data_IF_267727164968
#
_entry.id   IF_267727164968
#
_cell.length_a   1.000
_cell.length_b   1.000
_cell.length_c   1.000
_cell.angle_alpha   90.00
_cell.angle_beta   90.00
_cell.angle_gamma   90.00
#
_symmetry.space_group_name_H-M   'P 1'
#
loop_
_entity.id
_entity.type
_entity.pdbx_description
1 polymer ?
#
# COMPACT_ATOMS: atom_id res chain seq x y z
N UNK A 1 -38.61 9.07 -43.19
CA UNK A 1 -38.72 8.08 -42.29
C UNK A 1 -37.45 8.22 -41.10
N UNK A 2 -38.09 9.17 -40.21
CA UNK A 2 -36.63 9.12 -39.92
C UNK A 2 -37.81 10.32 -38.48
N UNK A 3 -38.09 9.04 -37.09
CA UNK A 3 -38.98 9.58 -36.21
C UNK A 3 -38.46 8.96 -34.87
N UNK A 4 -38.46 10.39 -34.05
CA UNK A 4 -38.09 10.19 -32.52
C UNK A 4 -38.27 12.09 -31.99
N UNK A 5 -39.23 12.05 -32.35
CA UNK A 5 -39.39 13.55 -31.13
C UNK A 5 -40.50 13.15 -30.14
N UNK A 6 -40.63 13.58 -29.07
CA UNK A 6 -41.53 13.46 -27.55
C UNK A 6 -40.76 13.00 -26.61
N UNK A 7 -40.68 13.21 -25.16
CA UNK A 7 -41.35 14.77 -24.60
C UNK A 7 -40.43 14.47 -23.32
N UNK A 8 -40.37 16.15 -23.21
CA UNK A 8 -39.50 16.74 -21.67
C UNK A 8 -40.75 17.35 -21.17
N UNK A 9 -41.41 17.08 -20.04
CA UNK A 9 -42.85 17.86 -19.58
C UNK A 9 -42.03 18.78 -18.65
N UNK A 10 -42.30 20.06 -19.22
CA UNK A 10 -41.98 21.47 -18.38
C UNK A 10 -43.05 22.22 -17.81
N UNK A 11 -43.25 21.88 -16.64
CA UNK A 11 -44.70 23.07 -15.76
C UNK A 11 -43.91 23.99 -15.74
N UNK A 12 -44.88 25.35 -16.13
CA UNK A 12 -44.40 26.55 -15.22
C UNK A 12 -45.27 26.44 -13.87
N UNK A 13 -44.66 27.26 -13.13
CA UNK A 13 -44.73 27.70 -12.16
C UNK A 13 -45.31 29.10 -11.66
N UNK A 14 -46.26 29.62 -11.61
CA UNK A 14 -47.09 30.85 -11.38
C UNK A 14 -46.60 31.65 -10.45
N UNK A 15 -45.76 32.99 -9.95
CA UNK A 15 -45.45 33.92 -9.20
C UNK A 15 -46.55 35.12 -9.34
N UNK A 16 -47.60 35.21 -8.54
CA UNK A 16 -47.78 35.73 -7.65
C UNK A 16 -48.89 34.86 -6.15
N UNK A 17 -48.64 35.62 -5.45
CA UNK A 17 -49.10 35.34 -3.71
C UNK A 17 -48.17 34.89 -3.03
N UNK A 18 -47.21 35.51 -2.41
CA UNK A 18 -47.38 35.07 -0.47
C UNK A 18 -46.52 36.52 -0.53
N UNK A 19 -47.52 36.93 1.17
CA UNK A 19 -47.24 38.00 1.80
C UNK A 19 -46.20 37.97 2.67
N UNK A 20 -45.82 38.86 3.21
CA UNK A 20 -44.92 39.42 3.83
C UNK A 20 -45.68 39.05 5.47
N UNK A 21 -44.61 38.00 5.98
CA UNK A 21 -44.20 38.57 7.43
C UNK A 21 -43.88 37.59 8.46
N UNK A 22 -42.76 37.73 8.92
CA UNK A 22 -42.34 37.61 10.36
C UNK A 22 -42.02 36.04 10.71
N UNK A 23 -40.58 35.22 10.82
CA UNK A 23 -39.85 35.57 11.75
C UNK A 23 -38.51 34.84 11.92
N UNK A 24 -37.67 34.90 12.77
CA UNK A 24 -36.14 34.81 12.99
C UNK A 24 -35.68 33.44 13.05
N UNK A 25 -34.17 33.21 13.06
CA UNK A 25 -33.65 32.33 13.29
C UNK A 25 -33.75 30.83 12.51
N UNK A 26 -32.80 31.11 11.45
CA UNK A 26 -31.51 30.23 10.87
C UNK A 26 -30.95 29.73 9.64
N UNK A 27 -29.51 30.75 9.62
CA UNK A 27 -28.79 30.12 8.55
C UNK A 27 -28.31 28.77 8.63
N UNK A 28 -28.64 28.06 7.18
CA UNK A 28 -27.19 28.03 6.47
C UNK A 28 -26.92 28.20 4.92
N UNK A 29 -25.74 28.48 4.65
CA UNK A 29 -25.63 29.07 3.00
C UNK A 29 -24.98 27.88 2.03
N UNK A 30 -25.88 27.94 1.15
CA UNK A 30 -25.43 26.94 0.08
C UNK A 30 -25.52 28.09 -1.24
N UNK A 31 -24.45 27.37 -1.87
CA UNK A 31 -23.78 27.12 -3.30
C UNK A 31 -23.72 28.75 -3.71
N UNK A 32 -22.20 29.13 -4.94
CA UNK A 32 -22.30 29.81 -5.80
C UNK A 32 -21.59 28.75 -7.03
N UNK A 33 -22.49 28.70 -7.78
CA UNK A 33 -22.15 28.39 -9.25
C UNK A 33 -23.24 29.27 -10.28
N UNK A 34 -22.64 30.31 -10.58
CA UNK A 34 -23.40 31.06 -11.70
C UNK A 34 -22.91 32.22 -11.71
N UNK A 35 -22.14 33.00 -12.40
CA UNK A 35 -21.43 34.03 -12.95
C UNK A 35 -20.46 34.14 -13.73
N UNK A 36 -20.26 34.31 -14.78
CA UNK A 36 -20.60 34.62 -16.29
C UNK A 36 -20.13 34.02 -17.26
N UNK A 37 -21.32 34.18 -18.42
CA UNK A 37 -20.78 34.07 -19.53
C UNK A 37 -21.90 35.49 -20.72
N UNK A 38 -21.03 35.86 -21.27
CA UNK A 38 -21.04 36.50 -22.60
C UNK A 38 -19.89 37.51 -22.94
N UNK A 39 -19.40 36.78 -24.18
CA UNK A 39 -18.82 38.09 -25.26
C UNK A 39 -18.36 36.69 -26.34
N UNK A 40 -19.27 36.88 -27.22
CA UNK A 40 -18.81 36.57 -29.30
C UNK A 40 -17.92 36.79 -29.66
N UNK A 41 -16.88 36.68 -30.72
CA UNK A 41 -17.17 35.47 -31.81
C UNK A 41 -15.72 35.45 -32.68
N UNK A 42 -15.60 34.57 -33.14
CA UNK A 42 -15.22 34.47 -35.06
C UNK A 42 -14.76 33.21 -35.21
N UNK A 43 -14.64 31.70 -35.33
CA UNK A 43 -14.57 31.27 -37.15
C UNK A 43 -12.76 31.28 -37.06
N UNK A 44 -12.45 30.22 -38.50
CA UNK A 44 -12.76 29.11 -38.49
C UNK A 44 -11.17 28.90 -39.54
N UNK A 45 -11.03 27.90 -39.72
CA UNK A 45 -10.39 26.76 -41.38
C UNK A 45 -8.65 27.05 -41.03
N UNK A 46 -8.24 25.68 -41.19
CA UNK A 46 -7.84 25.14 -42.11
C UNK A 46 -6.25 25.54 -42.26
N UNK A 47 -4.83 24.65 -42.07
CA UNK A 47 -4.62 23.45 -43.01
C UNK A 47 -3.00 24.37 -43.73
N UNK A 48 -2.25 22.72 -43.39
CA UNK A 48 -1.09 22.65 -44.52
C UNK A 48 0.70 23.41 -44.36
N UNK A 49 1.18 22.10 -43.01
CA UNK A 49 2.54 21.94 -43.84
C UNK A 49 3.97 22.67 -43.83
N UNK A 50 5.06 21.69 -43.33
CA UNK A 50 6.70 21.95 -44.02
C UNK A 50 7.18 23.03 -43.92
N UNK A 51 8.10 22.79 -42.49
CA UNK A 51 9.77 22.92 -43.04
C UNK A 51 10.71 23.28 -41.51
N UNK A 52 11.05 22.56 -41.09
CA UNK A 52 12.49 23.00 -40.43
C UNK A 52 13.87 23.19 -40.94
N UNK A 53 14.91 23.95 -40.58
CA UNK A 53 15.40 24.25 -39.41
C UNK A 53 16.37 25.43 -39.73
N UNK A 54 17.08 26.24 -38.42
CA UNK A 54 17.98 25.99 -37.99
C UNK A 54 18.43 27.20 -37.03
N UNK A 55 19.34 26.47 -36.17
CA UNK A 55 19.74 27.48 -35.35
C UNK A 55 21.03 28.24 -36.00
N UNK A 56 21.15 29.60 -35.10
CA UNK A 56 22.76 29.92 -34.16
C UNK A 56 22.53 31.66 -34.11
N UNK A 57 23.39 31.30 -32.98
CA UNK A 57 23.58 32.26 -31.97
C UNK A 57 24.23 33.94 -32.69
N UNK A 58 24.01 34.94 -31.87
CA UNK A 58 24.98 35.98 -31.97
C UNK A 58 25.03 37.11 -32.79
N UNK A 59 24.76 38.64 -32.35
CA UNK A 59 25.48 39.64 -31.67
C UNK A 59 25.47 41.24 -31.63
N UNK A 60 26.14 41.46 -30.27
CA UNK A 60 26.05 43.39 -30.04
C UNK A 60 25.54 43.86 -30.84
N UNK A 61 25.12 45.02 -29.93
CA UNK A 61 25.47 46.23 -30.07
C UNK A 61 24.60 47.70 -29.20
N UNK A 62 25.90 48.26 -28.33
CA UNK A 62 25.82 49.51 -27.95
C UNK A 62 24.48 50.23 -27.09
N UNK A 63 25.01 50.96 -26.07
CA UNK A 63 25.89 52.00 -25.24
C UNK A 63 25.09 52.52 -24.02
N UNK A 64 25.42 53.08 -23.34
CA UNK A 64 25.21 54.22 -22.31
C UNK A 64 23.92 54.07 -21.34
N UNK A 65 23.67 54.62 -20.12
CA UNK A 65 24.23 55.46 -19.32
C UNK A 65 24.01 55.30 -17.77
N UNK A 66 24.91 54.93 -17.05
CA UNK A 66 25.50 56.31 -15.83
C UNK A 66 24.57 56.49 -14.76
N UNK A 67 25.04 56.89 -13.55
CA UNK A 67 24.51 57.30 -12.11
C UNK A 67 24.76 55.57 -11.09
N UNK A 68 25.11 55.89 -10.07
CA UNK A 68 26.23 56.87 -9.25
C UNK A 68 26.44 56.20 -8.01
N UNK A 69 27.60 56.37 -6.75
CA UNK A 69 27.63 56.38 -5.50
C UNK A 69 27.68 54.98 -4.98
N UNK A 70 29.33 54.85 -4.73
CA UNK A 70 30.13 55.33 -3.72
C UNK A 70 30.06 55.24 -1.92
N UNK A 71 30.86 54.24 -1.47
CA UNK A 71 31.76 54.09 -0.39
C UNK A 71 33.15 53.24 -0.90
N UNK A 72 34.34 53.91 0.25
CA UNK A 72 35.58 53.77 -0.08
C UNK A 72 35.48 52.34 1.33
N UNK A 73 37.01 51.45 1.72
CA UNK A 73 37.92 51.44 1.44
C UNK A 73 38.78 50.53 2.52
N UNK A 74 40.30 50.24 2.29
CA UNK A 74 40.47 49.38 1.54
C UNK A 74 41.57 48.12 1.74
N UNK A 75 42.25 47.19 1.47
CA UNK A 75 42.93 46.23 1.96
C UNK A 75 43.73 44.95 0.33
N UNK A 76 44.75 45.62 0.81
CA UNK A 76 45.96 45.27 -0.71
C UNK A 76 46.27 43.53 -0.61
N UNK A 77 46.54 43.13 -1.97
CA UNK A 77 46.89 41.79 -2.17
C UNK A 77 47.71 41.70 -3.82
N UNK A 78 48.72 42.34 -4.46
CA UNK A 78 49.08 42.41 -5.59
C UNK A 78 49.80 40.83 -6.01
N UNK A 79 50.09 40.57 -7.74
CA UNK A 79 50.60 39.83 -8.13
C UNK A 79 49.69 38.42 -8.93
N UNK A 80 49.38 38.66 -9.93
CA UNK A 80 50.25 38.73 -11.47
C UNK A 80 51.13 37.46 -11.52
N UNK A 81 51.50 36.84 -12.39
CA UNK A 81 50.99 37.06 -14.21
C UNK A 81 51.35 35.29 -14.77
N UNK A 82 50.26 34.64 -15.85
CA UNK A 82 50.30 34.91 -17.17
C UNK A 82 50.81 33.85 -17.98
N UNK A 83 50.29 33.30 -18.83
CA UNK A 83 50.75 33.05 -20.07
C UNK A 83 51.35 31.24 -20.33
N UNK A 84 50.64 30.16 -20.95
CA UNK A 84 51.47 29.39 -22.00
C UNK A 84 49.95 28.57 -22.46
N UNK A 85 49.58 28.53 -23.28
CA UNK A 85 48.82 27.32 -23.97
C UNK A 85 49.87 26.97 -25.50
N UNK A 86 49.89 26.10 -25.78
CA UNK A 86 49.71 25.48 -27.06
C UNK A 86 49.31 23.82 -27.05
N UNK A 87 48.39 23.69 -28.48
CA UNK A 87 47.70 22.87 -29.27
C UNK A 87 48.39 21.03 -29.01
N UNK A 88 47.90 20.56 -29.22
CA UNK A 88 47.61 19.23 -30.31
C UNK A 88 47.48 17.63 -30.08
N UNK A 89 46.43 16.97 -30.21
CA UNK A 89 46.40 15.58 -30.66
C UNK A 89 47.17 14.62 -29.75
N UNK A 90 46.16 13.64 -29.31
CA UNK A 90 46.15 12.55 -29.84
C UNK A 90 45.16 11.69 -29.49
N UNK A 91 44.32 10.76 -30.19
CA UNK A 91 43.07 10.11 -29.98
C UNK A 91 43.47 8.85 -28.84
N UNK A 92 43.11 7.85 -28.42
CA UNK A 92 42.83 7.06 -27.44
C UNK A 92 41.70 6.32 -27.46
N UNK A 93 41.92 4.97 -27.98
CA UNK A 93 40.80 4.06 -28.31
C UNK A 93 41.48 2.60 -27.37
N UNK A 94 40.76 2.32 -26.40
CA UNK A 94 40.90 0.95 -25.62
C UNK A 94 40.48 -0.08 -26.88
N UNK A 95 41.48 -1.33 -26.95
CA UNK A 95 41.14 -2.20 -28.07
C UNK A 95 39.71 -3.02 -27.54
N UNK A 96 39.33 -3.62 -28.79
CA UNK A 96 38.31 -4.91 -28.78
C UNK A 96 39.45 -5.99 -28.98
N UNK A 97 39.44 -7.24 -28.03
CA UNK A 97 39.80 -7.88 -28.19
C UNK A 97 38.81 -9.44 -28.23
N UNK A 98 39.13 -9.87 -30.13
CA UNK A 98 38.32 -11.05 -30.43
C UNK A 98 39.39 -11.98 -30.78
N UNK A 99 39.19 -13.28 -30.58
CA UNK A 99 39.74 -14.28 -31.51
C UNK A 99 38.50 -15.52 -31.07
N UNK A 100 38.37 -16.69 -31.78
CA UNK A 100 37.17 -17.10 -32.31
C UNK A 100 37.18 -18.26 -31.98
N UNK A 101 36.01 -19.80 -32.65
CA UNK A 101 35.41 -20.28 -32.37
C UNK A 101 35.78 -21.74 -32.18
N UNK A 102 35.35 -22.45 -31.33
CA UNK A 102 35.63 -24.06 -31.54
C UNK A 102 34.17 -24.54 -31.55
N UNK A 103 33.81 -25.46 -32.53
CA UNK A 103 32.41 -26.52 -32.41
C UNK A 103 33.23 -27.59 -31.52
N UNK A 104 31.93 -28.71 -31.30
CA UNK A 104 31.85 -30.39 -31.81
C UNK A 104 31.99 -30.88 -30.62
N UNK A 105 30.56 -32.11 -30.58
CA UNK A 105 30.52 -33.13 -29.56
C UNK A 105 29.74 -33.07 -28.57
N UNK A 106 28.59 -34.16 -28.26
CA UNK A 106 27.85 -33.87 -27.19
C UNK A 106 28.41 -35.62 -26.38
N UNK A 107 27.98 -35.60 -25.33
CA UNK A 107 27.60 -36.93 -24.86
C UNK A 107 26.64 -36.74 -23.77
N UNK A 108 25.24 -37.52 -23.63
CA UNK A 108 24.72 -37.60 -23.02
C UNK A 108 24.92 -38.07 -21.78
N UNK A 109 24.13 -37.77 -20.67
CA UNK A 109 24.45 -38.20 -19.10
C UNK A 109 22.86 -38.01 -18.43
N UNK A 110 22.43 -39.13 -18.42
CA UNK A 110 20.99 -39.45 -17.42
C UNK A 110 21.81 -39.11 -16.08
N UNK A 111 20.90 -38.30 -15.39
CA UNK A 111 21.21 -38.24 -14.27
C UNK A 111 19.69 -39.06 -13.51
N UNK A 112 20.23 -40.04 -12.68
CA UNK A 112 19.82 -41.24 -12.33
C UNK A 112 18.92 -40.67 -10.74
N UNK A 113 17.60 -40.47 -10.83
CA UNK A 113 16.44 -39.90 -9.61
C UNK A 113 16.66 -41.61 -9.05
N UNK A 114 17.09 -41.57 -7.40
CA UNK A 114 16.78 -42.45 -6.50
C UNK A 114 15.33 -42.49 -6.25
N UNK A 115 14.54 -43.25 -7.01
CA UNK A 115 13.36 -43.57 -5.90
C UNK A 115 13.35 -44.19 -4.90
N UNK A 116 12.26 -43.89 -3.93
CA UNK A 116 12.37 -44.11 -2.65
C UNK A 116 10.71 -44.52 -2.43
N UNK A 117 11.28 -46.13 -2.86
CA UNK A 117 9.58 -47.02 -2.20
C UNK A 117 8.88 -46.25 -0.59
N UNK A 118 7.90 -46.47 -0.93
CA UNK A 118 6.90 -46.30 0.16
C UNK A 118 5.70 -47.68 0.19
N UNK A 119 6.34 -48.99 1.03
CA UNK A 119 5.57 -50.17 1.08
C UNK A 119 4.03 -50.12 1.81
N UNK A 120 2.91 -50.20 1.26
CA UNK A 120 2.27 -50.80 2.32
C UNK A 120 0.76 -49.98 2.93
N UNK A 121 -0.47 -49.59 2.95
CA UNK A 121 -1.50 -50.11 2.48
C UNK A 121 -2.56 -50.41 4.45
N UNK A 122 -3.63 -49.93 4.40
CA UNK A 122 -4.59 -50.55 4.80
C UNK A 122 -4.41 -50.81 6.69
N UNK A 123 -5.56 -50.00 6.90
CA UNK A 123 -6.39 -50.85 7.78
C UNK A 123 -7.79 -50.13 8.12
N UNK A 124 -9.12 -51.01 8.42
CA UNK A 124 -10.43 -50.43 7.92
C UNK A 124 -10.87 -49.74 9.85
N UNK A 125 -11.88 -48.99 9.08
CA UNK A 125 -13.04 -49.04 10.35
C UNK A 125 -13.37 -49.95 11.80
N UNK A 126 -13.51 -48.98 12.80
CA UNK A 126 -14.33 -49.02 14.02
C UNK A 126 -14.50 -48.18 14.95
N UNK A 127 -15.61 -47.91 15.41
CA UNK A 127 -15.96 -47.37 16.76
C UNK A 127 -16.47 -45.96 17.35
N UNK A 128 -17.10 -45.81 16.96
CA UNK A 128 -18.06 -43.97 17.51
C UNK A 128 -18.19 -43.99 18.51
N UNK A 129 -17.60 -43.83 19.53
CA UNK A 129 -18.15 -43.25 20.89
C UNK A 129 -18.44 -41.60 21.24
N UNK A 130 -19.89 -41.73 21.66
CA UNK A 130 -20.53 -40.60 21.78
C UNK A 130 -20.18 -40.42 23.31
N UNK A 131 -19.51 -39.01 23.34
CA UNK A 131 -19.21 -38.77 25.21
C UNK A 131 -20.10 -37.61 25.53
N UNK A 132 -20.78 -36.75 26.13
CA UNK A 132 -21.91 -35.26 26.19
C UNK A 132 -20.61 -34.19 25.87
N UNK A 133 -21.01 -33.24 26.09
CA UNK A 133 -20.43 -31.73 26.22
C UNK A 133 -20.33 -31.53 27.40
N UNK A 134 -19.11 -30.84 28.06
CA UNK A 134 -19.20 -30.60 28.96
C UNK A 134 -17.95 -29.23 28.95
N UNK A 135 -17.64 -27.57 28.72
CA UNK A 135 -16.91 -26.84 28.60
C UNK A 135 -15.80 -27.09 29.67
N UNK A 136 -14.65 -27.73 28.75
CA UNK A 136 -13.17 -27.57 29.23
C UNK A 136 -12.57 -26.39 28.26
N UNK A 137 -12.28 -25.38 29.10
CA UNK A 137 -11.08 -24.68 28.52
C UNK A 137 -9.70 -25.24 28.77
N UNK A 138 -8.97 -25.94 27.27
CA UNK A 138 -8.34 -25.88 26.53
C UNK A 138 -7.32 -24.95 26.91
N UNK A 139 -6.39 -24.78 27.71
CA UNK A 139 -4.97 -24.16 27.53
C UNK A 139 -4.62 -24.45 26.47
N UNK A 140 -4.16 -23.56 25.53
CA UNK A 140 -3.86 -23.82 24.11
C UNK A 140 -2.26 -24.21 23.82
N UNK A 141 -1.96 -25.51 24.75
CA UNK A 141 -0.47 -25.69 24.57
C UNK A 141 -0.52 -25.71 23.54
N UNK A 142 0.27 -24.48 22.80
CA UNK A 142 1.82 -24.47 21.81
C UNK A 142 2.53 -25.31 22.28
N UNK A 143 2.93 -26.22 20.82
CA UNK A 143 4.03 -27.01 20.85
C UNK A 143 5.13 -26.73 21.81
N UNK A 144 5.67 -27.43 22.22
CA UNK A 144 6.82 -26.66 22.89
C UNK A 144 8.57 -26.40 22.44
N UNK A 145 8.09 -25.72 21.37
CA UNK A 145 8.64 -25.00 20.69
C UNK A 145 8.29 -23.41 20.25
N UNK A 146 8.42 -22.16 20.88
CA UNK A 146 8.10 -20.47 20.30
C UNK A 146 9.49 -20.75 19.10
N UNK A 147 8.41 -20.21 18.31
CA UNK A 147 9.35 -19.62 17.69
C UNK A 147 10.21 -18.73 17.92
N UNK A 148 12.07 -19.65 17.45
CA UNK A 148 13.27 -18.93 17.89
C UNK A 148 13.20 -17.65 17.59
N UNK A 149 14.01 -16.93 19.01
CA UNK A 149 14.18 -15.55 18.88
C UNK A 149 14.96 -15.32 17.55
N UNK A 150 14.50 -14.34 16.93
CA UNK A 150 15.16 -12.77 15.93
C UNK A 150 16.06 -14.05 14.39
N UNK A 151 15.40 -14.91 13.78
CA UNK A 151 16.24 -15.40 12.45
C UNK A 151 16.10 -14.66 11.39
N UNK A 152 16.44 -13.23 11.56
CA UNK A 152 16.83 -12.94 10.37
C UNK A 152 17.22 -13.89 9.10
N UNK A 153 16.54 -15.00 8.62
CA UNK A 153 16.94 -15.47 7.50
C UNK A 153 16.22 -15.05 5.89
N UNK A 154 16.60 -14.24 5.72
CA UNK A 154 16.46 -14.27 4.11
C UNK A 154 17.28 -15.08 3.02
N UNK A 155 16.35 -15.99 3.03
CA UNK A 155 15.86 -16.60 1.58
C UNK A 155 15.45 -16.00 0.56
N UNK A 156 15.67 -16.42 -0.85
CA UNK A 156 15.63 -15.19 -1.40
C UNK A 156 14.33 -15.80 -2.35
N UNK A 157 13.02 -15.56 -1.63
CA UNK A 157 11.55 -15.92 -2.34
C UNK A 157 10.95 -16.39 -0.48
N UNK A 158 11.44 -16.07 0.56
CA UNK A 158 10.59 -16.42 1.66
C UNK A 158 10.32 -15.00 2.08
N UNK A 159 8.67 -14.59 2.57
CA UNK A 159 8.71 -13.28 3.35
C UNK A 159 8.93 -13.04 4.32
N UNK A 160 9.55 -12.00 5.00
CA UNK A 160 9.95 -11.99 6.55
C UNK A 160 8.78 -12.06 7.31
N UNK A 161 9.11 -12.73 8.02
CA UNK A 161 8.03 -12.22 9.69
C UNK A 161 8.45 -11.97 10.56
N UNK A 162 7.48 -11.15 11.48
CA UNK A 162 7.73 -10.87 12.70
C UNK A 162 7.09 -11.04 13.98
N UNK A 163 7.56 -11.43 14.86
CA UNK A 163 6.90 -11.38 16.07
C UNK A 163 7.56 -10.49 17.14
N UNK A 164 6.63 -9.44 18.30
CA UNK A 164 7.39 -9.19 19.17
C UNK A 164 5.83 -8.92 20.53
N UNK A 165 6.23 -8.75 21.70
CA UNK A 165 6.15 -8.14 22.41
C UNK A 165 5.89 -6.87 23.22
N UNK A 166 4.84 -5.79 22.98
CA UNK A 166 3.90 -4.90 23.32
C UNK A 166 3.30 -4.59 24.55
N UNK A 167 4.27 -4.51 26.06
CA UNK A 167 3.10 -4.87 27.17
C UNK A 167 2.25 -6.27 27.17
N UNK A 168 1.28 -5.78 27.14
CA UNK A 168 0.13 -6.87 27.37
C UNK A 168 -0.41 -7.48 25.51
N UNK A 169 0.70 -6.99 25.07
CA UNK A 169 0.03 -7.27 23.54
C UNK A 169 1.12 -8.23 22.75
N UNK A 170 0.80 -9.49 21.91
CA UNK A 170 1.74 -10.29 21.16
C UNK A 170 1.20 -9.46 19.84
N UNK A 171 2.18 -9.41 19.42
CA UNK A 171 1.91 -8.86 17.79
C UNK A 171 2.47 -10.06 17.00
N UNK A 172 2.21 -10.04 15.34
CA UNK A 172 2.87 -11.04 14.43
C UNK A 172 2.46 -10.53 13.34
N UNK A 173 3.28 -10.58 12.43
CA UNK A 173 2.83 -10.65 11.00
C UNK A 173 2.39 -11.98 10.47
N UNK A 174 1.63 -11.62 9.57
CA UNK A 174 1.16 -12.85 8.56
C UNK A 174 1.05 -12.75 7.44
N UNK A 175 1.96 -13.39 6.56
CA UNK A 175 1.80 -13.61 5.20
C UNK A 175 0.53 -14.61 4.92
N UNK A 176 -0.24 -13.31 3.81
CA UNK A 176 -1.12 -13.91 3.40
C UNK A 176 -1.25 -14.32 1.86
N UNK A 177 0.25 -14.51 1.27
CA UNK A 177 0.12 -14.49 0.10
C UNK A 177 0.75 -13.16 -0.56
N UNK A 178 0.61 -12.86 -1.74
CA UNK A 178 1.06 -11.58 -2.82
C UNK A 178 0.26 -11.58 -3.95
N UNK A 179 0.81 -10.66 -4.65
CA UNK A 179 0.20 -10.20 -6.20
C UNK A 179 1.22 -8.94 -6.57
N UNK A 180 1.36 -8.88 -7.89
CA UNK A 180 1.93 -7.90 -8.84
C UNK A 180 1.77 -6.71 -9.16
N UNK A 181 2.10 -5.78 -9.24
CA UNK A 181 1.17 -4.03 -9.75
C UNK A 181 1.91 -3.79 -10.41
N UNK A 182 1.58 -3.23 -11.75
CA UNK A 182 2.48 -2.27 -12.53
C UNK A 182 3.35 -1.09 -11.79
N UNK A 183 4.98 -1.53 -12.08
CA UNK A 183 5.74 -0.63 -11.37
C UNK A 183 5.31 0.80 -11.31
N UNK A 184 4.92 1.16 -12.93
CA UNK A 184 4.44 2.77 -12.94
C UNK A 184 3.67 3.03 -12.10
N UNK A 185 2.22 2.80 -11.82
CA UNK A 185 1.99 2.52 -11.17
C UNK A 185 1.97 2.89 -8.94
N UNK A 186 2.53 1.67 -9.00
CA UNK A 186 3.08 1.89 -7.74
C UNK A 186 4.20 2.96 -7.21
N UNK A 187 4.98 3.18 -8.14
CA UNK A 187 6.15 4.42 -7.77
C UNK A 187 5.36 5.90 -8.42
N UNK A 188 3.98 5.74 -9.28
CA UNK A 188 3.37 7.25 -9.31
C UNK A 188 4.04 7.95 -10.62
N UNK A 189 4.81 9.21 -10.36
CA UNK A 189 5.66 10.01 -10.90
C UNK A 189 7.06 9.85 -11.02
N UNK A 190 7.89 8.71 -9.71
CA UNK A 190 9.01 8.26 -9.64
C UNK A 190 9.04 7.70 -11.48
N UNK A 191 10.53 8.22 -12.08
CA UNK A 191 10.60 7.44 -13.33
C UNK A 191 10.82 6.08 -13.70
N UNK A 192 10.75 5.30 -14.09
CA UNK A 192 11.16 3.50 -14.28
C UNK A 192 12.56 3.20 -14.24
N UNK A 193 13.24 4.08 -14.78
CA UNK A 193 15.14 4.16 -14.82
C UNK A 193 15.66 4.26 -13.52
N UNK A 194 14.50 5.03 -11.91
CA UNK A 194 14.97 4.94 -11.60
C UNK A 194 14.26 3.98 -10.15
N UNK A 195 13.25 3.81 -10.01
CA UNK A 195 12.01 2.69 -9.71
C UNK A 195 13.24 1.42 -9.78
N UNK A 196 13.12 1.32 -11.04
CA UNK A 196 13.49 -0.08 -11.28
C UNK A 196 14.97 -0.83 -10.85
N UNK A 197 15.80 0.11 -10.15
CA UNK A 197 17.10 -0.26 -9.49
C UNK A 197 16.58 -0.80 -8.10
N UNK A 198 15.24 -0.16 -7.40
CA UNK A 198 14.83 -0.47 -6.08
C UNK A 198 14.62 -1.81 -5.85
N UNK A 199 13.44 -2.15 -6.84
CA UNK A 199 12.88 -3.37 -7.13
C UNK A 199 12.65 -4.01 -8.49
N UNK A 200 12.58 -5.18 -9.39
CA UNK A 200 12.71 -5.76 -9.93
C UNK A 200 11.64 -5.67 -10.33
N UNK A 201 10.91 -5.48 -11.75
CA UNK A 201 9.81 -5.74 -12.44
C UNK A 201 9.80 -6.92 -13.24
N UNK A 202 8.66 -7.81 -13.41
CA UNK A 202 8.62 -8.67 -14.24
C UNK A 202 8.44 -8.05 -15.96
N UNK A 203 8.30 -9.36 -16.85
CA UNK A 203 7.94 -9.06 -18.14
C UNK A 203 7.32 -7.98 -18.51
N UNK A 204 5.76 -8.09 -17.73
CA UNK A 204 4.86 -7.21 -17.77
C UNK A 204 4.71 -5.68 -16.98
N UNK A 205 6.65 -5.95 -16.29
CA UNK A 205 6.53 -4.64 -16.13
C UNK A 205 5.71 -4.27 -14.46
N UNK A 206 5.31 -5.58 -13.92
CA UNK A 206 4.88 -5.60 -12.20
C UNK A 206 6.26 -5.68 -11.45
N UNK A 207 5.76 -5.31 -9.93
CA UNK A 207 6.43 -5.08 -9.32
C UNK A 207 5.67 -6.21 -8.27
N UNK A 208 7.07 -7.44 -7.63
CA UNK A 208 6.19 -8.30 -6.60
C UNK A 208 5.65 -7.27 -5.47
N UNK A 209 4.73 -7.35 -4.79
CA UNK A 209 4.09 -6.90 -3.37
C UNK A 209 3.51 -8.48 -2.72
N UNK A 210 3.59 -8.45 -1.35
CA UNK A 210 3.37 -9.16 -0.22
C UNK A 210 2.22 -8.69 0.29
N UNK A 211 1.08 -9.65 0.78
CA UNK A 211 -0.48 -9.18 1.76
C UNK A 211 0.21 -9.54 2.86
N UNK A 212 0.66 -8.63 3.58
CA UNK A 212 1.12 -9.03 5.02
C UNK A 212 0.46 -8.45 5.64
N UNK A 213 -0.37 -9.66 6.67
CA UNK A 213 -1.50 -8.99 8.23
C UNK A 213 -0.79 -9.01 9.45
N UNK A 214 -1.44 -8.21 10.08
CA UNK A 214 -1.32 -7.91 11.47
C UNK A 214 -1.83 -8.70 12.37
N UNK A 215 -1.69 -9.55 13.28
CA UNK A 215 -2.10 -10.34 14.21
C UNK A 215 -2.07 -9.70 15.73
N UNK A 216 -2.78 -9.67 16.42
CA UNK A 216 -2.62 -8.89 17.59
C UNK A 216 -3.13 -9.68 18.80
N UNK A 217 -2.71 -10.35 19.48
CA UNK A 217 -2.89 -11.25 20.89
C UNK A 217 -2.88 -10.52 22.28
N UNK A 218 -4.53 -10.42 22.94
CA UNK A 218 -4.04 -9.92 24.19
C UNK A 218 -3.61 -11.01 25.17
N UNK A 219 -2.63 -10.87 25.55
CA UNK A 219 -1.63 -12.02 26.78
C UNK A 219 -2.56 -12.05 27.91
N UNK A 220 -3.47 -11.27 28.60
CA UNK A 220 -4.13 -10.52 29.80
C UNK A 220 -5.69 -10.88 29.60
N UNK A 221 -6.25 -11.21 28.12
CA UNK A 221 -7.66 -11.57 27.78
C UNK A 221 -7.78 -12.05 26.95
N UNK A 222 -8.93 -12.10 26.57
CA UNK A 222 -9.39 -13.21 24.93
C UNK A 222 -9.31 -12.40 23.75
N UNK A 223 -9.07 -11.38 23.71
CA UNK A 223 -9.07 -10.31 22.76
C UNK A 223 -7.97 -11.48 21.36
N UNK A 224 -8.31 -10.98 20.15
CA UNK A 224 -8.01 -11.05 18.79
C UNK A 224 -8.04 -10.69 18.15
N UNK A 225 -7.33 -9.75 17.53
CA UNK A 225 -7.09 -8.49 16.89
C UNK A 225 -6.77 -8.95 15.65
N UNK A 226 -7.32 -8.77 14.64
CA UNK A 226 -6.45 -9.06 12.77
C UNK A 226 -6.89 -7.82 12.00
N UNK A 227 -5.90 -7.25 11.76
CA UNK A 227 -5.31 -5.82 10.56
C UNK A 227 -5.26 -6.60 9.09
N UNK A 228 -6.19 -6.29 8.47
CA UNK A 228 -6.97 -6.62 6.99
C UNK A 228 -6.81 -7.89 6.95
N UNK A 229 -7.38 -8.37 5.41
CA UNK A 229 -7.72 -9.66 5.72
C UNK A 229 -7.49 -10.15 4.19
N UNK A 230 -6.32 -9.86 3.51
CA UNK A 230 -5.43 -9.74 2.11
C UNK A 230 -6.88 -9.91 1.00
N UNK A 231 -6.58 -10.66 -0.19
CA UNK A 231 -7.33 -10.59 -1.12
C UNK A 231 -8.80 -11.83 -1.09
N UNK A 232 -8.82 -12.33 0.26
CA UNK A 232 -9.56 -13.49 0.03
C UNK A 232 -9.60 -14.61 -1.23
N UNK A 233 -10.29 -15.56 -1.64
CA UNK A 233 -10.33 -16.46 -2.65
C UNK A 233 -11.65 -16.35 -3.76
N UNK A 234 -12.01 -15.37 -3.63
CA UNK A 234 -13.63 -15.01 -4.57
C UNK A 234 -13.15 -14.08 -6.01
N UNK A 235 -12.12 -14.71 -6.85
CA UNK A 235 -11.23 -13.35 -7.55
C UNK A 235 -11.57 -15.14 -8.98
N UNK A 236 -11.60 -14.53 -9.79
CA UNK A 236 -12.24 -14.97 -11.39
C UNK A 236 -9.98 -15.56 -11.36
N UNK A 237 -9.75 -16.52 -12.54
CA UNK A 237 -8.41 -16.78 -13.22
C UNK A 237 -7.88 -15.66 -13.89
N UNK A 238 -8.39 -14.72 -14.19
CA UNK A 238 -8.60 -14.15 -15.37
C UNK A 238 -7.99 -12.88 -14.58
N UNK A 239 -8.55 -12.48 -13.53
CA UNK A 239 -8.20 -11.39 -12.14
C UNK A 239 -6.62 -11.62 -11.56
N UNK A 240 -6.37 -13.15 -11.49
CA UNK A 240 -5.57 -13.86 -10.64
C UNK A 240 -4.31 -13.61 -11.96
N UNK A 241 -4.52 -13.96 -13.10
CA UNK A 241 -3.24 -13.72 -14.20
C UNK A 241 -2.83 -12.54 -14.28
N UNK A 242 -3.78 -11.37 -14.37
CA UNK A 242 -3.70 -10.10 -14.35
C UNK A 242 -2.80 -9.29 -13.14
N UNK A 243 -3.16 -9.71 -12.10
CA UNK A 243 -2.05 -9.57 -10.71
C UNK A 243 -1.26 -10.39 -10.28
N UNK A 244 -0.62 -11.54 -10.74
CA UNK A 244 -0.22 -12.23 -11.02
C UNK A 244 -0.10 -12.90 -9.32
N UNK A 245 -1.00 -13.40 -8.91
CA UNK A 245 -2.12 -13.61 -7.24
C UNK A 245 -0.72 -14.92 -7.05
N UNK A 246 -0.41 -14.76 -5.80
CA UNK A 246 -0.21 -15.82 -5.46
C UNK A 246 -0.67 -16.23 -3.79
N UNK A 247 -1.00 -17.52 -4.11
CA UNK A 247 -1.50 -17.50 -2.83
C UNK A 247 -0.28 -18.14 -1.43
N UNK A 248 -0.84 -18.19 -0.45
CA UNK A 248 -0.19 -18.50 1.21
C UNK A 248 -0.14 -20.63 0.60
N UNK A 249 0.81 -21.27 1.19
CA UNK A 249 1.11 -22.56 1.28
C UNK A 249 -0.03 -23.30 2.09
N UNK A 250 -0.38 -24.30 1.89
CA UNK A 250 -0.89 -25.12 2.60
C UNK A 250 -1.92 -25.59 1.72
N UNK A 251 -2.57 -26.46 2.45
CA UNK A 251 -4.29 -27.34 1.37
C UNK A 251 -5.54 -26.69 2.17
N UNK A 252 -6.48 -26.56 1.27
CA UNK A 252 -8.16 -26.44 2.12
C UNK A 252 -8.12 -25.31 2.75
N UNK A 253 -9.58 -24.58 2.77
CA UNK A 253 -9.98 -23.56 2.94
C UNK A 253 -9.45 -22.05 2.61
N UNK A 254 -9.71 -20.94 2.76
CA UNK A 254 -9.26 -19.51 1.93
C UNK A 254 -7.99 -19.91 2.49
N UNK A 255 -7.39 -18.64 1.14
CA UNK A 255 -6.13 -18.38 1.27
C UNK A 255 -5.53 -17.68 3.05
N UNK A 256 -6.68 -16.66 3.58
CA UNK A 256 -6.89 -16.11 4.94
C UNK A 256 -7.06 -16.84 6.22
N UNK A 257 -7.95 -18.25 5.85
CA UNK A 257 -7.85 -18.98 6.44
C UNK A 257 -6.61 -19.95 6.88
N UNK A 258 -5.78 -20.07 5.67
CA UNK A 258 -4.39 -21.32 5.61
C UNK A 258 -3.75 -20.12 6.31
N UNK A 259 -3.55 -18.73 6.15
CA UNK A 259 -2.20 -18.30 6.58
C UNK A 259 -2.71 -18.13 8.22
N UNK A 260 -3.80 -18.05 8.63
CA UNK A 260 -3.87 -18.05 10.13
C UNK A 260 -3.76 -19.51 11.15
N UNK A 261 -4.04 -20.70 10.10
CA UNK A 261 -3.79 -21.85 10.02
C UNK A 261 -2.03 -22.01 10.59
N UNK A 262 -1.54 -21.44 9.90
CA UNK A 262 0.49 -21.17 10.51
C UNK A 262 0.31 -20.70 11.64
N UNK A 263 -0.05 -19.82 12.38
CA UNK A 263 -0.03 -19.62 13.17
C UNK A 263 -1.14 -20.39 14.70
N UNK A 264 -1.89 -21.18 14.13
CA UNK A 264 -2.81 -22.43 14.99
C UNK A 264 -4.22 -21.04 15.53
N UNK A 265 -4.40 -20.12 14.92
CA UNK A 265 -5.62 -19.60 14.74
C UNK A 265 -6.34 -19.88 13.89
N UNK A 266 -7.70 -20.25 13.96
CA UNK A 266 -8.82 -19.98 13.04
C UNK A 266 -9.77 -18.83 13.09
N UNK A 267 -10.15 -18.76 11.85
CA UNK A 267 -11.01 -17.27 11.80
C UNK A 267 -11.80 -16.86 12.50
N UNK A 268 -12.78 -17.98 13.34
CA UNK A 268 -13.47 -17.56 14.46
C UNK A 268 -13.13 -17.04 15.70
N UNK A 269 -11.89 -17.47 15.41
CA UNK A 269 -11.34 -16.65 16.92
C UNK A 269 -11.05 -15.33 16.87
N UNK A 270 -11.32 -14.82 15.91
CA UNK A 270 -10.80 -13.19 15.70
C UNK A 270 -12.41 -12.53 16.87
N UNK A 271 -11.89 -11.89 17.27
CA UNK A 271 -12.97 -11.24 17.94
C UNK A 271 -12.94 -9.47 17.45
N UNK A 272 -12.08 -8.99 17.05
CA UNK A 272 -11.77 -7.62 15.95
C UNK A 272 -10.94 -7.66 15.09
N UNK A 273 -11.87 -7.52 14.20
CA UNK A 273 -11.35 -7.15 12.51
C UNK A 273 -10.84 -5.25 12.14
N UNK A 274 -9.39 -4.95 12.18
CA UNK A 274 -9.64 -3.68 11.87
C UNK A 274 -9.29 -3.40 10.57
N UNK A 275 -10.10 -2.43 9.65
CA UNK A 275 -9.61 -2.78 8.17
C UNK A 275 -8.82 -1.25 8.27
N UNK A 276 -7.96 -1.51 7.48
CA UNK A 276 -7.07 0.32 6.97
C UNK A 276 -7.94 0.77 6.22
N UNK A 277 -8.54 -0.39 4.72
CA UNK A 277 -9.49 0.18 3.85
C UNK A 277 -10.09 -0.66 3.41
N UNK A 278 -10.71 -0.70 2.15
CA UNK A 278 -11.95 -1.55 1.46
C UNK A 278 -11.01 -1.56 0.34
N UNK A 279 -10.13 -1.69 -0.25
CA UNK A 279 -9.60 -2.25 -1.48
C UNK A 279 -9.18 -3.67 -1.47
N UNK A 280 -9.26 -3.95 -2.81
CA UNK A 280 -9.67 -5.56 -2.66
C UNK A 280 -8.72 -6.82 -1.78
N UNK A 281 -7.18 -5.84 -2.03
CA UNK A 281 -6.20 -6.42 -1.24
C UNK A 281 -6.31 -6.28 0.04
N UNK A 282 -6.97 -5.59 1.05
CA UNK A 282 -6.99 -5.73 2.43
C UNK A 282 -8.44 -6.09 2.70
N UNK A 283 -8.82 -5.55 2.13
CA UNK A 283 -10.81 -6.16 2.46
C UNK A 283 -10.94 -7.15 1.58
N UNK A 284 -10.38 -7.52 0.92
CA UNK A 284 -10.94 -9.34 0.00
C UNK A 284 -11.30 -9.85 0.49
N UNK A 285 -10.63 -10.18 1.81
CA UNK A 285 -11.07 -11.58 2.47
C UNK A 285 -12.31 -11.42 4.05
N UNK A 286 -12.58 -10.17 3.95
CA UNK A 286 -13.77 -9.75 4.64
C UNK A 286 -14.74 -10.17 4.49
N UNK A 287 -14.86 -11.16 3.32
CA UNK A 287 -16.06 -12.05 2.90
C UNK A 287 -15.55 -13.09 2.35
N UNK A 288 -16.80 -13.87 1.88
CA UNK A 288 -16.22 -15.32 1.05
C UNK A 288 -17.25 -15.40 0.22
N UNK A 289 -16.86 -16.55 -1.14
CA UNK A 289 -18.38 -17.05 -1.65
C UNK A 289 -18.77 -18.36 -0.41
N UNK A 290 -19.84 -18.11 -0.48
CA UNK A 290 -21.13 -19.19 0.09
C UNK A 290 -21.50 -19.90 -1.00
N UNK A 291 -21.78 -21.35 -0.59
CA UNK A 291 -22.32 -22.70 -1.07
C UNK A 291 -23.08 -22.23 -2.83
N UNK A 292 -24.69 -21.17 -2.14
CA UNK A 292 -24.98 -20.52 -3.13
C UNK A 292 -24.42 -19.69 -4.30
N UNK A 293 -23.46 -19.51 -4.10
CA UNK A 293 -22.68 -18.07 -4.98
C UNK A 293 -22.60 -17.08 -4.71
N UNK A 294 -23.37 -16.47 -3.64
CA UNK A 294 -23.74 -15.65 -2.95
C UNK A 294 -21.97 -14.77 -2.12
N UNK A 295 -22.42 -13.83 -1.62
CA UNK A 295 -20.94 -13.56 -0.39
C UNK A 295 -21.66 -13.53 1.15
N UNK A 296 -21.13 -13.78 1.50
CA UNK A 296 -20.90 -13.68 3.08
C UNK A 296 -20.12 -13.07 3.89
N UNK A 297 -20.11 -12.47 5.39
CA UNK A 297 -19.13 -11.89 5.89
C UNK A 297 -18.06 -13.26 6.24
N UNK A 298 -16.74 -13.61 6.31
CA UNK A 298 -15.73 -14.36 6.69
C UNK A 298 -15.96 -14.40 8.14
N UNK A 299 -16.08 -13.26 9.04
CA UNK A 299 -15.63 -13.24 10.03
C UNK A 299 -17.20 -12.57 11.10
N UNK A 300 -18.09 -13.35 11.48
CA UNK A 300 -19.69 -12.66 11.60
C UNK A 300 -19.76 -12.74 12.92
N UNK A 301 -18.45 -13.21 13.71
CA UNK A 301 -18.46 -12.87 15.28
C UNK A 301 -17.86 -11.43 15.49
N UNK A 302 -17.01 -11.33 14.71
CA UNK A 302 -16.20 -10.15 15.45
C UNK A 302 -16.91 -8.69 14.85
N UNK A 303 -16.42 -8.31 16.14
CA UNK A 303 -16.31 -6.14 15.78
C UNK A 303 -15.25 -5.75 14.64
N UNK A 304 -15.80 -4.70 13.64
CA UNK A 304 -15.09 -4.77 12.65
C UNK A 304 -14.93 -3.22 12.45
N UNK A 305 -13.92 -2.60 12.56
CA UNK A 305 -13.31 -1.49 13.01
C UNK A 305 -13.12 -0.59 11.55
N UNK A 306 -14.20 0.37 11.20
CA UNK A 306 -13.48 1.35 9.89
C UNK A 306 -14.21 2.56 9.91
N UNK A 307 -13.07 3.47 9.35
CA UNK A 307 -13.34 4.73 9.02
C UNK A 307 -15.21 5.02 7.97
N UNK A 308 -15.96 5.78 8.53
CA UNK A 308 -17.14 5.53 7.76
C UNK A 308 -17.31 6.30 6.93
N UNK A 309 -16.32 7.20 6.44
CA UNK A 309 -15.28 7.76 5.10
C UNK A 309 -15.09 7.21 4.05
N UNK A 310 -14.44 5.81 4.55
CA UNK A 310 -13.83 4.61 3.97
C UNK A 310 -15.16 4.06 3.05
N UNK A 311 -15.94 3.51 4.48
CA UNK A 311 -17.38 2.29 3.86
C UNK A 311 -18.32 3.34 2.64
N UNK A 312 -18.41 4.63 2.71
CA UNK A 312 -19.23 5.32 1.70
C UNK A 312 -18.73 5.39 0.56
N UNK A 313 -17.23 6.13 0.58
CA UNK A 313 -16.67 6.00 -0.47
C UNK A 313 -16.66 4.62 -1.12
N UNK A 314 -16.08 3.07 -0.32
CA UNK A 314 -16.83 1.97 -1.10
C UNK A 314 -17.93 1.52 -1.89
N UNK A 315 -18.93 1.91 -1.23
CA UNK A 315 -20.43 1.99 -1.46
C UNK A 315 -20.67 2.81 -2.87
N UNK A 316 -19.62 3.78 -2.94
CA UNK A 316 -20.38 4.75 -4.08
C UNK A 316 -18.65 5.55 -4.72
N UNK A 317 -17.91 4.56 -5.04
CA UNK A 317 -16.71 4.69 -5.46
C UNK A 317 -16.43 5.36 -6.98
N UNK A 318 -15.45 6.48 -7.15
CA UNK A 318 -15.79 7.13 -8.28
C UNK A 318 -14.71 6.23 -9.23
N UNK A 319 -14.64 7.03 -10.39
CA UNK A 319 -14.31 6.55 -11.71
C UNK A 319 -13.38 5.88 -11.49
N UNK A 320 -12.29 6.14 -10.69
CA UNK A 320 -10.53 6.49 -10.63
C UNK A 320 -10.55 4.87 -9.75
N UNK A 321 -11.75 4.49 -8.16
CA UNK A 321 -11.38 3.94 -7.46
C UNK A 321 -12.47 2.67 -7.43
N UNK A 322 -13.30 2.52 -8.21
CA UNK A 322 -14.33 1.45 -9.16
C UNK A 322 -13.32 0.29 -8.70
N UNK A 323 -12.33 0.21 -9.61
CA UNK A 323 -11.62 -0.89 -9.93
C UNK A 323 -11.22 -1.51 -8.42
N UNK A 324 -10.69 -0.83 -7.50
CA UNK A 324 -10.19 -1.03 -6.59
C UNK A 324 -11.65 -1.81 -5.25
N UNK A 325 -12.57 -0.96 -5.06
CA UNK A 325 -13.63 -0.73 -4.11
C UNK A 325 -14.66 -2.30 -5.17
N UNK A 326 -14.76 -3.18 -4.42
CA UNK A 326 -15.44 -4.42 -4.97
C UNK A 326 -16.84 -4.54 -4.04
N UNK A 327 -17.93 -4.82 -4.71
CA UNK A 327 -19.28 -4.80 -4.26
C UNK A 327 -19.20 -5.91 -3.28
N UNK A 328 -18.79 -7.06 -4.03
CA UNK A 328 -18.56 -8.26 -3.53
C UNK A 328 -18.18 -8.23 -1.87
N UNK A 329 -16.76 -7.20 -2.07
CA UNK A 329 -16.14 -7.40 -0.22
C UNK A 329 -17.03 -5.89 0.31
N UNK A 330 -17.50 -5.06 -0.06
CA UNK A 330 -18.48 -4.06 0.50
C UNK A 330 -19.87 -4.41 1.12
N UNK A 331 -20.55 -5.06 0.49
CA UNK A 331 -22.18 -5.64 0.53
C UNK A 331 -22.25 -6.45 1.83
N UNK A 332 -21.40 -7.56 1.70
CA UNK A 332 -21.42 -7.69 3.00
C UNK A 332 -21.24 -7.61 4.60
N UNK A 333 -20.55 -6.35 4.74
CA UNK A 333 -20.78 -5.74 5.77
C UNK A 333 -21.83 -5.05 6.27
N UNK A 334 -23.00 -4.98 5.76
CA UNK A 334 -24.16 -4.69 5.76
C UNK A 334 -24.44 -5.81 7.45
N UNK A 335 -23.79 -7.00 7.16
CA UNK A 335 -24.37 -8.06 8.52
C UNK A 335 -23.53 -8.28 9.32
N UNK A 336 -22.39 -7.63 9.47
CA UNK A 336 -21.86 -7.43 10.87
C UNK A 336 -21.68 -6.32 11.85
N UNK A 337 -21.27 -6.83 13.07
CA UNK A 337 -21.13 -5.90 13.87
C UNK A 337 -20.25 -4.58 13.63
N UNK A 338 -20.74 -3.76 12.89
CA UNK A 338 -19.71 -2.46 12.19
C UNK A 338 -19.54 -1.30 13.14
N UNK A 339 -18.15 -0.79 13.50
CA UNK A 339 -17.87 0.15 14.49
C UNK A 339 -17.43 1.59 13.19
N UNK A 340 -18.18 2.11 13.21
CA UNK A 340 -18.23 3.08 12.27
C UNK A 340 -16.94 4.33 13.33
N UNK A 341 -15.97 4.59 12.88
CA UNK A 341 -15.00 5.68 13.31
C UNK A 341 -15.18 7.01 12.31
N UNK A 342 -15.26 7.89 12.87
CA UNK A 342 -15.09 9.78 12.19
C UNK A 342 -13.47 9.97 12.45
N UNK A 343 -12.06 9.84 12.29
CA UNK A 343 -11.16 10.17 12.95
C UNK A 343 -10.25 9.72 13.69
N UNK A 344 -9.15 9.88 14.29
CA UNK A 344 -8.42 9.12 15.28
C UNK A 344 -9.15 8.62 16.27
N UNK A 345 -8.47 7.76 16.67
CA UNK A 345 -9.77 6.94 17.54
C UNK A 345 -8.43 5.32 18.89
N UNK A 346 -8.45 5.63 20.23
CA UNK A 346 -7.86 4.67 20.57
C UNK A 346 -9.01 3.45 20.76
N UNK A 347 -9.12 2.44 20.28
CA UNK A 347 -10.01 1.37 20.09
C UNK A 347 -9.65 0.46 21.16
N UNK A 348 -8.81 0.20 21.60
CA UNK A 348 -8.19 -0.76 23.13
C UNK A 348 -7.02 0.24 23.79
N UNK A 349 -6.88 -0.58 25.09
CA UNK A 349 -5.16 -0.06 25.54
C UNK A 349 -3.59 0.30 25.30
N UNK A 350 -3.51 1.43 24.35
CA UNK A 350 -2.29 1.11 23.35
C UNK A 350 -2.36 0.67 22.32
N UNK A 351 -3.75 0.43 21.83
CA UNK A 351 -4.45 0.30 20.67
C UNK A 351 -5.00 1.16 19.76
N UNK A 352 -3.92 2.33 18.50
CA UNK A 352 -4.92 3.67 18.11
C UNK A 352 -4.92 3.18 16.58
N UNK A 353 -6.16 3.52 15.74
CA UNK A 353 -6.25 3.64 14.59
C UNK A 353 -6.38 4.88 14.14
N UNK A 354 -5.28 5.83 13.09
CA UNK A 354 -5.23 7.07 12.89
C UNK A 354 -5.38 7.29 11.45
N UNK A 355 -6.70 8.13 11.06
CA UNK A 355 -7.09 8.75 9.83
C UNK A 355 -6.20 9.74 8.71
N UNK A 356 -5.84 8.80 7.61
CA UNK A 356 -5.14 9.22 6.44
C UNK A 356 -5.80 9.10 5.16
N UNK A 357 -6.32 10.11 4.59
CA UNK A 357 -7.12 10.53 3.83
C UNK A 357 -6.50 10.61 2.50
N UNK A 358 -5.17 10.29 2.24
CA UNK A 358 -4.50 10.64 0.59
C UNK A 358 -4.96 9.41 -0.28
N UNK A 359 -4.46 8.06 0.28
CA UNK A 359 -4.17 7.21 -0.70
C UNK A 359 -5.85 6.81 -0.88
N UNK A 360 -6.98 6.51 -0.10
CA UNK A 360 -8.20 6.70 -0.08
C UNK A 360 -9.15 7.78 0.84
N UNK A 361 -9.99 7.80 0.63
CA UNK A 361 -10.69 8.88 1.67
C UNK A 361 -11.17 7.59 2.74
N UNK A 362 -10.49 8.29 4.50
CA UNK A 362 -10.70 7.89 5.56
C UNK A 362 -9.87 6.18 5.24
N UNK A 363 -8.67 5.95 4.66
CA UNK A 363 -7.84 4.90 4.92
C UNK A 363 -7.21 5.09 6.64
N UNK A 364 -6.82 4.34 7.16
CA UNK A 364 -6.47 4.61 8.49
C UNK A 364 -5.37 3.64 8.77
N UNK A 365 -4.41 3.90 9.26
CA UNK A 365 -3.03 3.52 9.85
C UNK A 365 -3.24 2.88 11.19
N UNK A 366 -2.78 2.21 11.77
CA UNK A 366 -2.41 1.51 13.16
C UNK A 366 -1.17 1.39 14.15
N UNK A 367 -1.26 2.15 15.28
CA UNK A 367 -0.48 2.35 16.24
C UNK A 367 -0.65 1.56 17.45
N UNK A 368 0.29 0.85 18.15
CA UNK A 368 0.38 0.09 19.13
C UNK A 368 1.54 0.38 19.76
N UNK A 369 1.03 0.84 21.17
CA UNK A 369 2.31 1.12 22.07
C UNK A 369 2.38 -0.07 23.58
N UNK A 370 3.02 0.10 24.07
CA UNK A 370 3.28 -1.13 25.27
C UNK A 370 4.82 -1.31 25.44
N UNK A 371 5.37 -1.25 26.67
CA UNK A 371 6.40 -1.96 27.22
C UNK A 371 7.16 -0.78 26.94
N UNK A 372 7.08 0.18 26.59
CA UNK A 372 7.91 1.98 26.42
C UNK A 372 8.80 1.31 24.60
N UNK A 373 7.34 1.08 24.13
CA UNK A 373 7.88 0.78 22.40
C UNK A 373 6.31 0.69 21.66
N UNK A 374 6.55 1.80 20.51
CA UNK A 374 5.91 1.96 19.32
C UNK A 374 6.20 0.79 18.42
N UNK A 375 4.71 0.31 17.81
CA UNK A 375 4.80 -0.41 16.26
C UNK A 375 3.61 0.46 15.73
N UNK A 376 3.68 0.84 14.28
CA UNK A 376 2.89 1.75 13.61
C UNK A 376 2.81 0.28 12.23
N UNK A 377 1.53 0.86 11.87
CA UNK A 377 1.21 -0.25 10.20
C UNK A 377 0.64 0.75 9.86
N UNK A 378 1.81 0.62 8.30
CA UNK A 378 1.21 1.91 7.40
C UNK A 378 0.30 1.35 6.57
N UNK A 379 -0.14 0.45 6.25
CA UNK A 379 -0.89 0.05 5.04
C UNK A 379 -0.54 0.89 3.74
N UNK A 380 -0.96 1.03 2.93
CA UNK A 380 -0.84 1.70 2.17
C UNK A 380 -0.45 3.37 1.69
N UNK A 381 -0.53 4.02 3.27
CA UNK A 381 0.42 5.07 3.47
C UNK A 381 1.92 5.12 2.78
N UNK A 382 2.71 4.04 3.24
CA UNK A 382 4.00 3.78 3.19
C UNK A 382 3.98 2.18 2.72
N UNK A 383 3.17 1.59 1.80
CA UNK A 383 3.29 0.20 1.42
C UNK A 383 4.61 -0.80 1.27
N UNK A 384 5.57 -0.53 1.00
CA UNK A 384 6.72 -0.62 1.01
C UNK A 384 8.03 0.05 1.37
N UNK A 385 9.10 -0.48 2.12
CA UNK A 385 10.08 0.34 2.48
C UNK A 385 10.84 1.24 1.27
N UNK A 386 10.58 1.00 0.33
CA UNK A 386 11.15 2.80 -1.12
C UNK A 386 9.94 3.50 -0.65
N UNK A 387 8.73 2.98 -0.48
CA UNK A 387 7.64 4.35 -0.09
C UNK A 387 7.87 5.57 1.50
N UNK A 388 8.58 4.30 2.06
CA UNK A 388 9.32 5.39 3.41
C UNK A 388 10.20 6.81 2.72
N UNK A 389 10.47 6.80 1.43
CA UNK A 389 11.09 7.53 0.70
C UNK A 389 9.50 9.48 0.78
N UNK A 390 10.09 10.01 1.29
CA UNK A 390 8.57 11.37 1.49
C UNK A 390 7.78 11.53 0.11
N UNK A 391 8.80 11.46 -1.08
CA UNK A 391 8.62 12.02 -2.80
C UNK A 391 7.86 10.63 -3.01
N UNK A 392 7.94 9.18 -2.58
CA UNK A 392 7.50 8.60 -3.75
C UNK A 392 6.09 8.27 -3.04
N UNK A 393 5.30 8.29 -4.02
CA UNK A 393 3.69 8.26 -3.86
C UNK A 393 3.11 7.48 -5.29
N UNK A 394 2.34 6.94 -5.04
CA UNK A 394 1.50 5.66 -6.14
C UNK A 394 0.74 6.55 -6.96
N UNK A 395 0.54 6.17 -8.30
CA UNK A 395 -0.04 6.88 -9.19
C UNK A 395 -2.13 6.64 -9.47
N UNK A 396 -2.46 5.71 -8.10
CA UNK A 396 -3.59 5.73 -8.18
C UNK A 396 -3.83 6.22 -6.44
N UNK A 397 -3.26 6.92 -5.92
CA UNK A 397 -3.20 7.85 -5.13
C UNK A 397 -4.34 8.71 -5.04
N UNK A 398 -5.38 9.00 -4.39
CA UNK A 398 -6.89 9.62 -4.72
C UNK A 398 -5.99 11.45 -4.82
N UNK A 399 -4.77 11.59 -4.02
CA UNK A 399 -4.60 13.03 -3.36
C UNK A 399 -3.47 13.02 -3.13
N UNK A 400 -2.08 13.13 -3.68
CA UNK A 400 -0.43 13.30 -3.83
C UNK A 400 -0.35 14.02 -2.95
N UNK A 401 -0.85 15.36 -3.08
CA UNK A 401 -0.51 16.30 -1.57
C UNK A 401 -0.99 15.99 -0.35
N UNK A 402 -2.31 15.70 -0.26
CA UNK A 402 -3.04 14.74 0.96
C UNK A 402 -1.79 13.55 1.55
N UNK A 403 -1.34 12.56 0.46
CA UNK A 403 -0.38 11.93 0.72
C UNK A 403 0.39 12.06 1.51
N UNK A 404 1.07 13.03 0.81
CA UNK A 404 2.69 13.77 1.43
C UNK A 404 2.72 14.41 2.45
N UNK A 405 1.55 15.02 2.95
CA UNK A 405 1.54 15.48 4.07
C UNK A 405 1.17 14.88 5.29
N UNK A 406 0.14 13.39 5.27
CA UNK A 406 0.01 12.94 6.40
C UNK A 406 0.91 11.94 6.21
N UNK A 407 1.94 11.33 5.01
CA UNK A 407 3.29 10.88 5.40
C UNK A 407 4.11 11.51 6.21
N UNK A 408 4.65 12.91 5.93
CA UNK A 408 5.43 13.14 6.52
C UNK A 408 4.82 13.30 7.92
N UNK A 409 4.26 13.54 8.48
CA UNK A 409 3.04 13.98 9.57
C UNK A 409 3.48 12.43 10.62
N UNK A 410 3.15 11.62 9.62
CA UNK A 410 2.63 9.80 10.22
C UNK A 410 4.79 9.35 10.76
N UNK A 411 5.87 10.12 9.56
CA UNK A 411 7.05 9.69 9.35
C UNK A 411 8.03 10.15 10.36
N UNK A 412 7.34 11.34 10.93
CA UNK A 412 7.53 11.80 12.01
C UNK A 412 7.36 11.69 12.98
N UNK A 413 6.40 10.88 13.29
CA UNK A 413 5.98 10.80 14.62
C UNK A 413 6.77 9.33 15.01
N UNK A 414 6.98 8.89 13.99
CA UNK A 414 7.79 7.09 13.88
C UNK A 414 8.37 7.52 14.17
N UNK A 415 9.47 8.67 13.51
CA UNK A 415 10.84 8.65 13.95
C UNK A 415 11.11 9.30 15.28
N UNK A 416 10.12 10.07 16.05
CA UNK A 416 10.01 10.71 17.51
C UNK A 416 10.01 9.72 18.22
N UNK A 417 9.04 8.38 17.76
CA UNK A 417 8.57 7.36 19.02
C UNK A 417 9.62 5.76 18.81
N UNK A 418 10.45 6.58 18.08
CA UNK A 418 11.31 5.19 17.74
C UNK A 418 11.02 3.73 17.23
N UNK A 419 9.62 4.62 16.61
CA UNK A 419 8.56 2.87 15.78
C UNK A 419 9.20 2.22 14.89
N UNK A 420 8.86 1.30 15.15
CA UNK A 420 8.79 -0.33 14.15
C UNK A 420 7.70 -0.06 13.04
N UNK A 421 8.01 -0.04 11.66
CA UNK A 421 7.18 0.23 10.90
C UNK A 421 6.71 -1.02 10.33
N UNK A 422 5.38 -1.29 10.40
CA UNK A 422 4.93 -2.59 9.45
C UNK A 422 4.68 -2.35 8.38
N UNK A 423 5.55 -2.88 7.25
CA UNK A 423 5.26 -2.63 5.72
C UNK A 423 4.34 -3.94 5.02
N UNK A 424 3.23 -3.64 4.98
CA UNK A 424 2.28 -4.87 4.15
C UNK A 424 2.44 -5.26 3.16
N UNK A 425 2.57 -4.63 2.21
CA UNK A 425 3.38 -4.79 0.58
C UNK A 425 4.48 -4.99 0.39
N UNK A 426 5.56 -4.46 1.38
CA UNK A 426 6.79 -5.05 0.95
C UNK A 426 7.03 -6.62 1.30
N UNK A 427 7.77 -6.95 0.06
CA UNK A 427 8.09 -8.76 -0.38
C UNK A 427 9.34 -8.75 0.46
N UNK A 428 10.38 -8.10 0.69
CA UNK A 428 11.49 -8.65 1.65
C UNK A 428 11.07 -7.81 2.85
N UNK A 429 10.78 -7.35 2.91
CA UNK A 429 11.12 -5.99 4.49
C UNK A 429 9.60 -5.94 4.94
N UNK A 430 9.71 -7.30 6.33
CA UNK A 430 8.35 -6.90 6.94
C UNK A 430 8.24 -5.74 7.63
N UNK A 431 9.09 -5.32 8.78
CA UNK A 431 9.72 -4.63 9.59
C UNK A 431 10.81 -3.50 9.16
N UNK A 432 10.54 -2.34 9.38
CA UNK A 432 11.53 -1.06 9.18
C UNK A 432 11.76 -0.37 10.38
N UNK A 433 12.65 0.14 10.24
CA UNK A 433 12.30 1.34 11.61
C UNK A 433 12.37 2.82 10.12
N UNK A 434 12.84 4.04 10.95
CA UNK A 434 12.73 5.47 10.39
C UNK A 434 14.12 5.83 10.58
N UNK A 435 14.96 6.60 9.59
CA UNK A 435 16.58 7.18 10.25
C UNK A 435 16.17 8.32 9.69
N UNK A 436 17.04 9.37 10.24
CA UNK A 436 17.19 10.91 9.33
C UNK A 436 19.09 10.48 9.04
N UNK A 437 18.87 10.73 7.53
CA UNK A 437 19.97 11.07 6.61
C UNK A 437 20.37 11.64 6.14
N UNK A 438 20.78 12.96 6.87
CA UNK A 438 21.12 14.41 5.90
C UNK A 438 19.97 15.38 5.63
N UNK A 439 18.22 14.98 6.75
CA UNK A 439 17.75 15.89 6.46
C UNK A 439 16.87 15.51 5.76
N UNK A 440 16.79 13.70 5.51
CA UNK A 440 16.25 12.69 4.70
C UNK A 440 15.26 11.64 5.54
N UNK A 441 14.04 11.55 5.45
CA UNK A 441 14.18 10.21 6.21
C UNK A 441 14.39 9.03 5.35
N UNK A 442 14.57 8.10 5.98
CA UNK A 442 15.02 6.49 4.56
C UNK A 442 15.14 5.14 5.64
N UNK A 443 14.37 4.34 5.14
CA UNK A 443 14.74 3.20 5.79
C UNK A 443 15.74 2.65 6.80
N UNK A 444 15.62 2.49 7.85
CA UNK A 444 16.72 1.68 9.09
C UNK A 444 16.46 0.36 9.14
N UNK A 445 16.97 -0.11 9.24
CA UNK A 445 17.20 -1.84 9.83
C UNK A 445 16.62 -1.78 11.05
N UNK A 446 15.42 -2.94 10.98
CA UNK A 446 14.86 -3.22 12.70
C UNK A 446 15.89 -4.08 12.93
N UNK A 447 16.32 -3.53 13.95
CA UNK A 447 17.32 -4.37 14.61
C UNK A 447 17.08 -6.21 14.84
N UNK A 448 17.34 -7.17 15.12
CA UNK A 448 16.94 -7.62 15.64
C UNK A 448 16.53 -7.45 17.30
N UNK A 449 15.49 -7.41 17.99
CA UNK A 449 14.96 -6.93 18.96
C UNK A 449 15.33 -8.32 20.25
N UNK A 450 16.73 -8.29 20.31
CA UNK A 450 17.51 -9.15 21.66
C UNK A 450 16.42 -8.92 22.68
N UNK A 451 15.09 -9.50 23.36
CA UNK A 451 14.32 -9.21 24.22
C UNK A 451 14.22 -10.50 24.97
N UNK A 452 14.97 -11.20 25.47
CA UNK A 452 15.01 -12.40 26.40
C UNK A 452 14.28 -12.26 27.19
N UNK A 453 13.52 -12.60 28.12
CA UNK A 453 13.01 -12.54 29.31
C UNK A 453 13.64 -13.24 30.28
N UNK A 454 15.04 -12.03 30.77
CA UNK A 454 15.27 -12.65 32.44
C UNK A 454 14.24 -12.37 33.11
N UNK A 455 13.65 -13.86 33.45
CA UNK A 455 12.99 -13.96 34.67
C UNK A 455 11.87 -14.95 34.55
#
# INVERSE_FOLDING_TARGET
MLDLAHDLDVLPMNLDEIGTDSLEERAPRLDLWQFQSWQRRCHLCSLFFCRQPRELAASFGRTQSALGSESNSPGQGLYSASVGAPRLGRRYVPDLHFFPPRRGSGSEVPLRAPMVDCPHTCCNAGDAVIVPADFLFRRVSWGENPPREGTNTVNSGQQQEFGSKFGRWQVLTLPCGGLSLDGGAMFGSVPRVLWQKLISPDEEHRIPLAMRLLLIRDLDGDRLVLVDTGLGDKEDPSFCDRFAVEEPGGNGGTPLERALATVGVEARQVTDLVLTHLHFDHGGGVSRKSADGTYEPAFPSARHWLQRSNLETAREPSRRERASYLPRNVDPLADVDLELLDGDEEIFPGISVERCDGHTLGMQTLRLEGGGRVLRYLADLAPTSHHLRLAFTMGYDICATTVLAEKERTLRAAHEEEALLVLEHDPVVAVSTIVDRGGKRVPGEAGVIEGSPEG
#
